data_IF_456301265256
#
_entry.id   IF_456301265256
#
_cell.length_a   1.000
_cell.length_b   1.000
_cell.length_c   1.000
_cell.angle_alpha   90.00
_cell.angle_beta   90.00
_cell.angle_gamma   90.00
#
_symmetry.space_group_name_H-M   'P 1'
#
loop_
_entity.id
_entity.type
_entity.pdbx_description
1 polymer ?
#
# COMPACT_ATOMS: atom_id res chain seq x y z
N UNK A 1 25.33 25.06 13.60
CA UNK A 1 25.11 24.28 12.02
C UNK A 1 23.90 23.01 11.97
N UNK A 2 22.94 22.89 11.27
CA UNK A 2 22.02 22.36 11.29
C UNK A 2 22.06 21.13 10.70
N UNK A 3 22.55 19.99 11.58
CA UNK A 3 22.94 18.51 11.44
C UNK A 3 22.15 17.65 10.47
N UNK A 4 22.48 17.07 9.58
CA UNK A 4 21.77 15.88 8.72
C UNK A 4 20.65 15.14 9.29
N UNK A 5 19.07 15.57 9.21
CA UNK A 5 18.35 14.58 9.26
C UNK A 5 18.35 13.69 8.78
N UNK A 6 19.21 12.59 8.70
CA UNK A 6 18.86 11.05 7.69
C UNK A 6 17.69 10.67 8.21
N UNK A 7 16.86 10.38 6.59
CA UNK A 7 15.67 10.37 6.62
C UNK A 7 15.19 8.84 7.18
N UNK A 8 15.02 8.92 8.14
CA UNK A 8 14.98 7.36 9.10
C UNK A 8 13.58 6.78 8.50
N UNK A 9 12.86 7.50 8.04
CA UNK A 9 11.81 6.81 6.60
C UNK A 9 12.12 5.97 5.52
N UNK A 10 13.09 6.71 5.12
CA UNK A 10 13.99 6.50 3.70
C UNK A 10 14.40 5.02 3.93
N UNK A 11 14.51 4.75 5.16
CA UNK A 11 15.51 3.07 5.55
C UNK A 11 14.73 2.20 5.88
N UNK A 12 13.52 2.47 6.19
CA UNK A 12 12.53 1.39 6.49
C UNK A 12 11.43 1.85 5.36
N UNK A 13 11.30 1.76 4.23
CA UNK A 13 10.76 2.21 3.02
C UNK A 13 10.86 0.64 1.88
N UNK A 14 9.99 -0.07 2.25
CA UNK A 14 9.96 -1.62 0.84
C UNK A 14 9.25 -0.87 -0.28
N UNK A 15 10.03 -1.67 -1.46
CA UNK A 15 9.25 -1.54 -2.22
C UNK A 15 7.68 -2.48 -2.38
N UNK A 16 6.73 -1.77 -3.31
CA UNK A 16 5.88 -2.81 -3.62
C UNK A 16 5.16 -2.77 -4.85
N UNK A 17 4.77 -3.47 -5.63
CA UNK A 17 4.28 -3.39 -7.50
C UNK A 17 3.43 -2.06 -6.92
N UNK A 18 2.98 -2.08 -7.83
CA UNK A 18 1.73 -1.17 -8.37
C UNK A 18 1.30 -1.15 -9.79
N UNK A 19 -0.22 -0.89 -9.40
CA UNK A 19 -1.45 -1.52 -11.28
C UNK A 19 -1.78 -0.01 -11.20
N UNK A 20 -2.14 0.09 -12.53
CA UNK A 20 -3.42 1.16 -12.95
C UNK A 20 -4.78 0.83 -12.70
N UNK A 21 -5.12 1.79 -12.10
CA UNK A 21 -6.61 1.96 -11.94
C UNK A 21 -7.87 1.38 -12.61
N UNK A 22 -7.30 1.05 -14.28
CA UNK A 22 -7.84 0.91 -15.08
C UNK A 22 -7.64 -1.06 -15.12
N UNK A 23 -6.71 -1.54 -14.69
CA UNK A 23 -5.90 -3.14 -14.76
C UNK A 23 -7.52 -3.80 -13.74
N UNK A 24 -7.83 -4.54 -14.27
CA UNK A 24 -9.39 -6.05 -13.80
C UNK A 24 -8.09 -6.81 -12.57
N UNK A 25 -8.96 -7.35 -11.84
CA UNK A 25 -8.90 -8.26 -10.86
C UNK A 25 -7.75 -9.31 -11.01
N UNK A 26 -7.94 -9.76 -12.49
CA UNK A 26 -6.99 -11.02 -13.18
C UNK A 26 -5.71 -10.61 -13.54
N UNK A 27 -5.41 -9.35 -14.27
CA UNK A 27 -4.34 -8.87 -14.12
C UNK A 27 -3.30 -8.44 -12.85
N UNK A 28 -4.23 -8.17 -11.70
CA UNK A 28 -3.44 -7.08 -10.64
C UNK A 28 -3.21 -8.94 -9.99
N UNK A 29 -3.86 -9.92 -9.66
CA UNK A 29 -3.76 -10.89 -9.16
C UNK A 29 -2.27 -11.44 -9.67
N UNK A 30 -2.18 -11.51 -11.45
CA UNK A 30 -0.69 -11.87 -11.86
C UNK A 30 0.16 -11.43 -11.55
N UNK A 31 0.19 -9.64 -10.61
CA UNK A 31 1.06 -9.46 -10.27
C UNK A 31 1.73 -9.50 -8.59
N UNK A 32 0.71 -10.05 -8.18
CA UNK A 32 0.44 -10.02 -6.86
C UNK A 32 1.65 -11.73 -6.97
N UNK A 33 0.93 -12.97 -7.75
CA UNK A 33 2.09 -13.75 -8.02
C UNK A 33 3.11 -13.23 -8.78
N UNK A 34 3.46 -12.33 -9.33
CA UNK A 34 5.18 -12.44 -9.61
C UNK A 34 5.82 -11.37 -8.45
N UNK A 35 5.16 -11.15 -7.49
CA UNK A 35 5.59 -10.58 -6.33
C UNK A 35 5.11 -11.14 -4.87
N UNK A 36 5.54 -12.47 -4.91
CA UNK A 36 4.95 -13.12 -3.47
C UNK A 36 5.28 -12.23 -1.74
N UNK A 37 6.64 -11.81 -2.31
CA UNK A 37 6.95 -11.01 -1.27
C UNK A 37 6.36 -10.22 -0.87
N UNK A 38 5.66 -9.50 -1.25
CA UNK A 38 4.94 -8.47 -1.30
C UNK A 38 3.86 -8.54 -0.58
N UNK A 39 3.44 -7.79 0.58
CA UNK A 39 2.07 -7.73 1.38
C UNK A 39 0.81 -7.04 0.90
N UNK A 40 1.03 -6.09 -0.12
CA UNK A 40 0.32 -5.30 -1.28
C UNK A 40 0.72 -4.80 -2.47
N UNK A 41 -0.42 -4.71 -2.64
CA UNK A 41 -0.84 -3.78 -4.73
C UNK A 41 -0.58 -2.24 -4.10
N UNK A 42 -0.03 -1.20 -4.59
CA UNK A 42 -0.72 0.28 -4.36
C UNK A 42 -1.22 -0.04 -6.21
N UNK A 43 -2.22 1.09 -5.69
CA UNK A 43 -3.29 0.97 -7.32
C UNK A 43 -2.62 2.83 -7.66
N UNK A 44 -1.96 3.10 -8.73
CA UNK A 44 -1.70 3.93 -9.25
C UNK A 44 -3.10 5.16 -10.19
N UNK A 45 -2.81 6.07 -10.59
CA UNK A 45 -3.33 6.86 -11.81
C UNK A 45 -2.13 6.84 -13.36
N UNK A 46 -2.24 7.32 -13.70
CA UNK A 46 -1.70 7.57 -15.08
C UNK A 46 0.01 8.05 -14.64
N UNK A 47 -0.03 9.05 -13.64
CA UNK A 47 1.03 9.56 -13.53
C UNK A 47 1.43 9.37 -12.15
N UNK A 48 1.78 8.04 -11.65
CA UNK A 48 2.21 7.64 -10.49
C UNK A 48 1.88 8.24 -9.36
N UNK A 49 0.44 9.12 -9.41
CA UNK A 49 0.10 9.21 -7.99
C UNK A 49 -0.90 8.00 -7.27
N UNK A 50 -0.79 7.69 -5.98
CA UNK A 50 -1.34 6.64 -5.72
C UNK A 50 -2.75 6.78 -5.14
N UNK A 51 -3.82 5.83 -5.31
CA UNK A 51 -5.46 6.16 -6.12
C UNK A 51 -6.22 5.04 -4.92
N UNK A 52 -4.94 4.08 -3.92
CA UNK A 52 -5.34 3.38 -3.33
C UNK A 52 -4.44 1.93 -3.01
N UNK A 53 -5.18 1.24 -1.94
CA UNK A 53 -3.97 0.22 -1.61
C UNK A 53 -4.97 -1.24 -1.72
N UNK A 54 -4.33 -2.17 -2.01
CA UNK A 54 -5.34 -3.45 -1.87
C UNK A 54 -3.98 -4.42 -0.95
N UNK A 55 -4.46 -5.21 -0.04
CA UNK A 55 -3.44 -6.24 1.19
C UNK A 55 -4.02 -7.60 0.62
N UNK A 56 -2.75 -8.06 -0.14
CA UNK A 56 -2.76 -9.30 -0.77
C UNK A 56 -3.68 -10.52 -0.14
N UNK A 57 -3.88 -10.81 0.95
CA UNK A 57 -4.36 -11.64 2.32
C UNK A 57 -6.27 -11.05 1.91
N UNK A 58 -6.76 -9.70 2.04
CA UNK A 58 -7.87 -8.99 2.07
C UNK A 58 -8.42 -9.60 0.31
N UNK A 59 -7.26 -9.35 -0.60
CA UNK A 59 -7.70 -9.24 -2.31
C UNK A 59 -8.09 -11.35 -2.30
N UNK A 60 -7.36 -11.94 -1.77
CA UNK A 60 -7.36 -13.36 -2.00
C UNK A 60 -8.41 -13.87 -1.35
N UNK A 61 -9.22 -13.95 -0.20
CA UNK A 61 -9.93 -14.21 0.80
C UNK A 61 -11.18 -13.13 -0.58
N UNK A 62 -11.13 -12.59 -0.93
CA UNK A 62 -12.35 -11.66 -1.82
C UNK A 62 -12.36 -12.76 -3.17
N UNK A 63 -11.78 -13.22 -3.45
CA UNK A 63 -11.31 -14.03 -4.54
C UNK A 63 -11.59 -15.34 -5.04
N UNK A 64 -10.93 -15.93 -3.60
CA UNK A 64 -11.88 -17.28 -2.97
C UNK A 64 -13.24 -17.46 -3.08
N UNK A 65 -14.15 -16.45 -2.89
CA UNK A 65 -15.45 -16.51 -2.44
C UNK A 65 -16.48 -17.08 -3.64
N UNK A 66 -17.19 -18.11 -3.57
CA UNK A 66 -17.72 -19.14 -4.24
C UNK A 66 -19.24 -18.81 -5.29
N UNK A 67 -19.29 -16.91 -5.28
CA UNK A 67 -19.73 -16.23 -6.10
C UNK A 67 -19.34 -15.70 -7.25
N UNK A 68 -19.14 -15.66 -8.46
CA UNK A 68 -19.19 -15.21 -9.56
C UNK A 68 -17.81 -14.99 -10.09
N UNK A 69 -17.32 -15.85 -9.64
CA UNK A 69 -15.56 -16.00 -9.97
C UNK A 69 -15.51 -15.17 -11.41
N UNK A 70 -15.81 -15.53 -12.60
CA UNK A 70 -15.49 -14.76 -14.01
C UNK A 70 -15.72 -13.40 -13.98
N UNK A 71 -17.07 -12.91 -13.26
CA UNK A 71 -17.46 -11.15 -13.22
C UNK A 71 -16.33 -10.93 -12.18
N UNK A 72 -15.83 -11.37 -11.37
CA UNK A 72 -14.88 -10.75 -10.28
C UNK A 72 -13.57 -10.52 -10.32
N UNK A 73 -12.99 -11.54 -11.75
CA UNK A 73 -12.02 -11.08 -12.31
C UNK A 73 -12.02 -10.08 -13.39
N UNK A 74 -12.85 -9.81 -14.18
CA UNK A 74 -13.10 -8.79 -15.26
C UNK A 74 -13.16 -7.25 -14.53
N UNK A 75 -13.62 -7.30 -12.93
CA UNK A 75 -14.03 -6.19 -12.86
C UNK A 75 -12.99 -5.10 -12.31
N UNK A 76 -12.85 -4.09 -13.00
CA UNK A 76 -11.50 -2.94 -12.58
C UNK A 76 -11.23 -3.15 -10.91
N UNK A 77 -9.65 -3.12 -10.77
CA UNK A 77 -8.80 -3.06 -9.78
C UNK A 77 -9.16 -1.58 -8.65
N UNK A 78 -10.14 -0.61 -9.05
CA UNK A 78 -10.71 -0.09 -8.17
C UNK A 78 -11.98 -0.03 -7.45
N UNK A 79 -12.84 -0.94 -7.62
CA UNK A 79 -13.45 -1.30 -6.88
C UNK A 79 -13.60 -1.72 -5.88
N UNK A 80 -12.28 -2.34 -6.17
CA UNK A 80 -12.01 -3.33 -4.57
C UNK A 80 -11.20 -2.99 -4.04
N UNK A 81 -10.24 -1.98 -4.24
CA UNK A 81 -9.16 -1.03 -3.28
C UNK A 81 -9.27 -0.80 -2.14
N UNK A 82 -9.05 -0.57 -1.32
CA UNK A 82 -9.18 0.66 0.46
C UNK A 82 -8.93 1.82 -0.66
N UNK A 83 -9.93 3.18 -0.64
CA UNK A 83 -10.10 4.27 -0.83
C UNK A 83 -9.36 5.07 -0.18
N UNK A 84 -8.95 4.43 0.90
CA UNK A 84 -8.89 5.73 2.11
C UNK A 84 -7.68 4.86 2.48
N UNK A 85 -6.50 4.69 1.87
CA UNK A 85 -5.13 4.04 2.24
C UNK A 85 -4.41 5.11 3.03
N UNK A 86 -3.30 5.20 4.18
CA UNK A 86 -3.05 6.38 4.60
C UNK A 86 -1.27 6.44 3.70
N UNK A 87 -1.21 7.63 3.44
CA UNK A 87 -0.42 8.39 2.37
C UNK A 87 0.75 9.54 3.35
N UNK A 88 1.88 9.55 3.12
CA UNK A 88 2.39 10.25 3.38
C UNK A 88 3.57 10.58 2.22
N UNK A 89 4.42 12.14 2.09
CA UNK A 89 5.11 11.85 1.74
C UNK A 89 6.68 11.88 2.48
N UNK A 90 7.70 10.89 1.87
CA UNK A 90 8.88 10.40 2.30
C UNK A 90 9.42 11.40 3.50
N UNK A 91 9.31 12.86 3.10
CA UNK A 91 9.48 14.09 4.65
C UNK A 91 8.62 13.83 5.71
N UNK A 92 7.87 13.39 5.70
CA UNK A 92 7.19 13.10 7.20
C UNK A 92 7.56 11.88 8.02
N UNK A 93 7.53 12.73 9.36
CA UNK A 93 8.13 11.81 10.69
C UNK A 93 7.78 10.71 10.84
N UNK A 94 8.24 9.66 10.77
CA UNK A 94 7.81 8.08 11.06
C UNK A 94 7.21 8.57 12.32
N UNK A 95 7.24 8.62 13.24
CA UNK A 95 6.81 9.16 14.88
C UNK A 95 4.82 9.46 14.30
N UNK A 96 4.73 10.46 13.67
CA UNK A 96 3.67 10.83 12.96
C UNK A 96 3.27 10.12 12.44
N UNK A 97 3.31 8.99 11.35
CA UNK A 97 2.96 8.36 10.53
C UNK A 97 2.69 7.21 11.57
N UNK A 98 3.32 6.65 12.37
CA UNK A 98 2.70 5.22 13.04
C UNK A 98 1.95 5.63 14.05
N UNK A 99 1.57 6.87 14.54
CA UNK A 99 0.12 7.67 15.86
C UNK A 99 -0.93 7.74 14.49
N UNK A 100 -0.71 8.15 13.40
CA UNK A 100 -1.98 7.64 12.50
C UNK A 100 -2.26 6.55 11.76
N UNK A 101 -1.23 5.69 11.64
CA UNK A 101 -1.26 4.14 11.48
C UNK A 101 -2.20 3.49 13.01
N UNK A 102 -1.80 3.58 13.86
CA UNK A 102 -2.81 2.90 15.26
C UNK A 102 -3.47 3.71 15.87
N UNK A 103 -4.33 4.96 14.82
CA UNK A 103 -5.36 5.52 15.27
C UNK A 103 -6.69 5.08 14.56
N UNK A 104 -6.04 4.30 13.02
CA UNK A 104 -7.08 3.47 12.51
C UNK A 104 -7.64 2.00 12.77
N UNK A 105 -9.04 2.10 12.67
CA UNK A 105 -9.60 0.82 13.07
C UNK A 105 -8.94 -1.04 12.52
N UNK A 106 -8.76 -1.62 13.97
CA UNK A 106 -8.35 -2.49 13.91
C UNK A 106 -8.44 -3.43 12.56
N UNK A 107 -9.00 -3.41 11.24
CA UNK A 107 -8.93 -3.96 10.24
C UNK A 107 -7.93 -3.36 9.02
N UNK A 108 -7.93 -2.15 9.91
CA UNK A 108 -6.88 -1.31 8.82
C UNK A 108 -5.60 -0.96 9.12
N UNK A 109 -5.22 -1.24 10.52
CA UNK A 109 -4.31 -1.26 11.69
C UNK A 109 -2.71 -1.89 10.96
N UNK A 110 -3.31 -3.14 10.61
CA UNK A 110 -2.00 -3.38 9.76
C UNK A 110 -2.10 -3.51 8.06
N UNK A 111 -2.57 -2.64 7.76
CA UNK A 111 -2.44 -1.67 6.33
C UNK A 111 -1.19 -1.24 6.24
N UNK A 112 -0.09 -1.26 5.24
CA UNK A 112 0.83 -0.84 4.87
C UNK A 112 0.76 0.85 4.80
N UNK A 113 1.43 1.65 4.95
CA UNK A 113 1.49 3.52 5.09
C UNK A 113 1.99 3.10 3.28
N UNK A 114 1.16 4.13 2.27
CA UNK A 114 2.12 4.32 1.24
C UNK A 114 2.47 5.65 1.24
N UNK A 115 4.38 5.66 0.95
CA UNK A 115 4.96 6.31 1.43
C UNK A 115 5.16 7.28 -0.69
N UNK A 116 5.16 8.58 -0.60
CA UNK A 116 5.52 9.32 -1.71
C UNK A 116 6.83 10.15 -1.84
N UNK A 117 6.82 10.43 -3.10
CA UNK A 117 7.77 11.78 -3.29
C UNK A 117 7.50 12.60 -3.90
N UNK A 118 7.45 13.78 -4.03
CA UNK A 118 6.71 14.88 -4.79
C UNK A 118 5.06 14.31 -5.33
N UNK A 119 4.47 13.71 -4.56
CA UNK A 119 3.08 13.23 -4.66
C UNK A 119 3.02 12.16 -5.22
N UNK A 120 4.03 11.70 -5.90
CA UNK A 120 4.30 10.42 -6.73
C UNK A 120 4.71 8.58 -5.63
N UNK A 121 4.25 7.75 -6.24
CA UNK A 121 4.60 6.58 -5.47
C UNK A 121 6.02 6.35 -5.04
N UNK A 122 6.45 6.02 -4.09
CA UNK A 122 7.65 5.56 -3.67
C UNK A 122 8.37 4.05 -3.50
N UNK A 123 7.25 3.95 -2.66
CA UNK A 123 7.36 2.44 -1.93
C UNK A 123 6.00 2.48 -0.74
N UNK A 124 6.39 1.49 0.34
CA UNK A 124 5.35 1.36 1.07
C UNK A 124 5.73 1.35 2.52
N UNK A 125 5.57 1.53 4.09
CA UNK A 125 6.13 1.27 5.18
C UNK A 125 4.81 0.14 5.90
N UNK A 126 5.35 -0.31 6.69
CA UNK A 126 4.82 -1.69 7.66
C UNK A 126 4.54 -0.86 8.79
N UNK A 127 3.54 -1.06 9.24
CA UNK A 127 3.87 -0.90 10.86
C UNK A 127 4.40 -1.03 11.58
N UNK A 128 4.74 -2.47 11.88
CA UNK A 128 6.06 -3.37 12.15
C UNK A 128 7.17 -2.35 11.96
N UNK A 129 7.20 -1.72 10.89
CA UNK A 129 9.16 -1.00 11.04
C UNK A 129 9.31 0.63 10.88
N UNK A 130 7.97 0.46 11.18
CA UNK A 130 7.47 2.33 12.22
C UNK A 130 7.93 2.09 13.29
N UNK A 131 7.33 0.83 13.83
CA UNK A 131 7.62 0.64 15.62
C UNK A 131 8.90 0.32 15.62
N UNK A 132 9.85 -0.80 15.12
CA UNK A 132 11.11 -0.97 15.15
C UNK A 132 12.26 0.31 15.40
N UNK A 133 11.69 0.90 14.57
CA UNK A 133 13.19 2.13 14.05
C UNK A 133 12.87 3.57 15.78
N UNK A 134 11.12 3.41 15.97
CA UNK A 134 10.94 3.72 17.47
C UNK A 134 11.40 3.24 18.66
N UNK A 135 12.23 2.34 18.78
CA UNK A 135 13.38 1.51 19.96
C UNK A 135 14.66 1.39 19.62
#
# INVERSE_FOLDING_TARGET
>A
MATAQLNELADIIRSAPAVFATRTCRETMRVMFQHPESKCIVVCDATNEPLGLLMSERFFLKASGRNGIDLFYREPIMKLMNTKPLIFDISASPEFILAEALKRPEPLKNDCVIITRNGKFAGVAYTSDLLRIQQ
#
